data_IF_249566185519
#
_entry.id   IF_249566185519
#
_cell.length_a   1.000
_cell.length_b   1.000
_cell.length_c   1.000
_cell.angle_alpha   90.00
_cell.angle_beta   90.00
_cell.angle_gamma   90.00
#
_symmetry.space_group_name_H-M   'P 1'
#
loop_
_entity.id
_entity.type
_entity.pdbx_description
1 polymer ?
#
# COMPACT_ATOMS: atom_id res chain seq x y z
N UNK A 1 -38.76 16.27 -0.56
CA UNK A 1 -37.67 17.07 -1.00
C UNK A 1 -36.03 16.74 -0.57
N UNK A 2 -36.05 16.59 1.05
CA UNK A 2 -35.33 16.41 1.95
C UNK A 2 -34.18 14.69 1.64
N UNK A 3 -35.24 13.70 1.27
CA UNK A 3 -34.87 12.43 1.37
C UNK A 3 -33.76 11.93 0.22
N UNK A 4 -34.09 13.19 -0.75
CA UNK A 4 -33.16 12.98 -2.02
C UNK A 4 -31.62 13.41 -1.51
N UNK A 5 -31.78 14.91 -1.15
CA UNK A 5 -30.36 15.53 -0.43
C UNK A 5 -29.94 14.94 0.49
N UNK A 6 -30.69 14.17 1.11
CA UNK A 6 -29.64 13.09 2.09
C UNK A 6 -29.26 11.87 1.60
N UNK A 7 -29.49 11.18 0.44
CA UNK A 7 -29.03 10.55 -0.61
C UNK A 7 -28.26 11.03 -1.05
N UNK A 8 -28.06 11.90 -1.57
CA UNK A 8 -26.93 12.77 -2.20
C UNK A 8 -25.51 13.05 -1.71
N UNK A 9 -26.02 13.31 -0.35
CA UNK A 9 -25.08 13.38 0.63
C UNK A 9 -24.25 12.45 1.03
N UNK A 10 -25.47 11.52 1.25
CA UNK A 10 -24.30 10.34 2.13
C UNK A 10 -23.69 9.38 0.56
N UNK A 11 -23.94 9.79 -1.17
CA UNK A 11 -23.39 9.27 -1.82
C UNK A 11 -21.81 9.90 -2.45
N UNK A 12 -21.91 11.17 -1.40
CA UNK A 12 -20.90 11.83 -1.53
C UNK A 12 -19.93 11.67 -0.43
N UNK A 13 -19.92 11.31 0.83
CA UNK A 13 -19.44 10.90 1.83
C UNK A 13 -18.27 9.51 1.86
N UNK A 14 -19.34 8.71 1.53
CA UNK A 14 -18.71 7.06 0.64
C UNK A 14 -17.59 7.39 -0.56
N UNK A 15 -17.57 8.72 -1.53
CA UNK A 15 -16.87 8.95 -2.27
C UNK A 15 -15.09 8.71 -1.75
N UNK A 16 -14.92 8.67 -0.03
CA UNK A 16 -13.44 8.96 0.46
C UNK A 16 -13.26 7.41 0.87
N UNK A 17 -14.00 6.87 0.60
CA UNK A 17 -13.51 5.27 0.58
C UNK A 17 -13.00 4.86 -0.52
N UNK A 18 -12.70 4.93 -2.11
CA UNK A 18 -11.85 4.89 -2.69
C UNK A 18 -10.63 5.32 -2.85
N UNK A 19 -9.92 5.43 -1.79
CA UNK A 19 -8.40 6.20 -1.51
C UNK A 19 -7.49 5.51 -2.81
N UNK A 20 -6.99 6.29 -3.73
CA UNK A 20 -6.27 6.16 -4.51
C UNK A 20 -5.08 5.37 -4.12
N UNK A 21 -4.08 4.62 -4.62
CA UNK A 21 -2.67 3.78 -4.12
C UNK A 21 -2.28 5.24 -4.05
N UNK A 22 -1.26 5.47 -3.45
CA UNK A 22 -0.38 6.45 -2.86
C UNK A 22 0.57 6.54 -4.15
N UNK A 23 1.09 8.10 -4.17
CA UNK A 23 1.90 8.38 -5.40
C UNK A 23 3.21 7.21 -5.40
N UNK A 24 3.85 7.00 -4.45
CA UNK A 24 4.97 6.89 -4.21
C UNK A 24 4.96 5.17 -4.32
N UNK A 25 3.84 4.59 -4.26
CA UNK A 25 3.86 3.38 -4.77
C UNK A 25 2.89 2.47 -5.74
N UNK A 26 2.29 3.71 -6.38
CA UNK A 26 2.01 3.79 -7.54
C UNK A 26 1.87 2.75 -8.93
N UNK A 27 3.07 3.09 -8.92
CA UNK A 27 4.03 2.11 -10.01
C UNK A 27 5.57 1.63 -9.50
N UNK A 28 5.72 0.80 -10.01
CA UNK A 28 7.72 0.43 -9.70
C UNK A 28 8.19 1.25 -9.92
N UNK A 29 9.55 1.15 -9.09
CA UNK A 29 10.35 1.99 -9.62
C UNK A 29 11.12 1.35 -10.73
N UNK A 30 11.74 2.21 -11.62
CA UNK A 30 12.71 1.87 -13.28
C UNK A 30 13.81 2.37 -12.82
N UNK A 31 14.81 0.77 -13.07
CA UNK A 31 14.40 -0.44 -13.29
C UNK A 31 13.66 -0.90 -12.26
N UNK A 32 12.40 -1.80 -11.96
CA UNK A 32 12.66 -2.79 -11.34
C UNK A 32 13.35 -4.12 -11.12
N UNK A 33 14.43 -3.54 -9.87
CA UNK A 33 14.98 -4.67 -8.93
C UNK A 33 14.96 -5.24 -8.64
N UNK A 34 14.80 -6.69 -8.54
CA UNK A 34 14.45 -8.05 -8.05
C UNK A 34 15.48 -7.96 -6.71
N UNK A 35 14.84 -8.35 -5.45
CA UNK A 35 15.64 -8.81 -4.26
C UNK A 35 17.24 -9.74 -4.76
N UNK A 36 16.86 -10.36 -5.21
CA UNK A 36 17.44 -12.07 -5.44
C UNK A 36 19.01 -11.55 -5.77
N UNK A 37 18.59 -10.25 -7.11
CA UNK A 37 19.67 -10.07 -7.94
C UNK A 37 20.48 -8.94 -7.29
N UNK A 38 19.92 -7.77 -6.25
CA UNK A 38 20.61 -6.82 -5.11
C UNK A 38 20.94 -7.73 -3.90
N UNK A 39 20.63 -8.68 -3.63
CA UNK A 39 21.42 -9.81 -2.81
C UNK A 39 22.46 -10.24 -3.27
N UNK A 40 22.46 -10.69 -4.02
CA UNK A 40 23.78 -11.26 -4.65
C UNK A 40 25.21 -9.90 -5.10
N UNK A 41 24.41 -9.01 -4.92
CA UNK A 41 26.03 -7.62 -4.96
C UNK A 41 25.20 -6.57 -4.57
N UNK A 42 24.85 -6.12 -3.26
CA UNK A 42 24.34 -5.18 -2.42
C UNK A 42 25.23 -4.02 -2.65
N UNK A 43 26.87 -3.95 -2.55
CA UNK A 43 27.18 -2.56 -3.27
C UNK A 43 26.99 -1.87 -4.47
N UNK A 44 26.93 -2.93 -5.31
CA UNK A 44 26.79 -1.73 -6.79
C UNK A 44 25.47 -1.31 -6.68
N UNK A 45 24.10 -1.87 -5.71
CA UNK A 45 22.66 -1.12 -6.42
C UNK A 45 22.77 -0.43 -4.51
N UNK A 46 23.89 0.25 -4.07
CA UNK A 46 23.26 1.16 -2.91
C UNK A 46 22.59 2.64 -3.26
N UNK A 47 21.64 3.34 -2.50
CA UNK A 47 20.90 3.98 -3.19
C UNK A 47 20.17 3.85 -4.30
N UNK A 48 19.77 2.72 -4.80
CA UNK A 48 18.90 2.71 -5.70
C UNK A 48 17.59 2.43 -5.07
N UNK A 49 16.67 3.07 -5.60
CA UNK A 49 14.84 2.46 -5.57
C UNK A 49 14.46 1.92 -5.46
N UNK A 50 13.76 0.92 -4.81
CA UNK A 50 13.65 -0.50 -4.90
C UNK A 50 11.39 -0.50 -4.40
N UNK A 51 10.75 -1.52 -4.49
CA UNK A 51 10.20 -1.73 -3.74
C UNK A 51 9.57 -3.26 -3.86
N UNK A 52 9.70 -3.85 -2.33
CA UNK A 52 9.55 -5.38 -2.88
C UNK A 52 8.25 -5.32 -1.83
N UNK A 53 7.64 -6.29 -2.33
CA UNK A 53 7.03 -7.25 -1.09
C UNK A 53 7.24 -8.18 -0.46
N UNK A 54 6.42 -8.80 0.47
CA UNK A 54 6.91 -10.28 1.17
C UNK A 54 5.67 -10.95 1.32
N UNK A 55 5.97 -11.97 2.69
CA UNK A 55 4.78 -12.80 3.05
C UNK A 55 4.89 -12.56 4.00
N UNK A 56 3.68 -12.02 5.11
CA UNK A 56 3.86 -11.89 5.74
C UNK A 56 3.40 -13.53 6.67
N UNK A 57 5.01 -13.70 7.80
CA UNK A 57 4.61 -14.78 8.24
C UNK A 57 3.59 -15.69 9.04
N UNK A 58 3.43 -14.26 10.33
CA UNK A 58 2.21 -14.86 10.99
C UNK A 58 1.44 -13.49 10.99
N UNK A 59 -0.23 -13.20 11.50
CA UNK A 59 -1.11 -12.89 12.08
C UNK A 59 -1.43 -12.71 12.86
N UNK A 60 -1.23 -11.96 14.12
CA UNK A 60 -2.35 -12.08 15.74
C UNK A 60 -3.24 -10.63 15.90
N UNK A 61 -4.72 -11.09 15.72
CA UNK A 61 -4.97 -9.63 15.83
C UNK A 61 -5.21 -9.90 17.27
N UNK A 62 -5.29 -8.87 18.27
CA UNK A 62 -5.97 -8.23 19.46
C UNK A 62 -6.63 -7.52 19.69
N UNK A 63 -7.35 -7.45 20.81
CA UNK A 63 -8.11 -6.41 20.77
C UNK A 63 -8.14 -5.03 20.71
N UNK A 64 -6.46 -4.27 21.06
CA UNK A 64 -6.07 -3.05 20.48
C UNK A 64 -5.33 -2.98 19.18
N UNK A 65 -4.89 -3.94 18.71
CA UNK A 65 -3.59 -4.32 18.34
C UNK A 65 -3.73 -5.19 16.68
N UNK A 66 -2.96 -5.46 16.01
CA UNK A 66 -2.96 -6.75 14.80
C UNK A 66 -1.09 -6.63 14.86
N UNK A 67 -0.60 -7.78 15.45
CA UNK A 67 0.65 -8.50 15.37
C UNK A 67 1.06 -9.07 14.05
N UNK A 68 2.21 -8.21 13.54
CA UNK A 68 2.29 -8.98 12.43
C UNK A 68 4.27 -9.32 12.43
N UNK A 69 4.59 -10.26 12.15
CA UNK A 69 5.88 -11.15 11.83
C UNK A 69 5.84 -11.78 10.22
#
# INVERSE_FOLDING_TARGET
MYSRLLACLATLLLSGCASQVPLEIRLPPDPDLPLTEVLANPRAHEGARVRWGGVIAGVENRENETWLE
#
